data_IF_575061203602
#
_entry.id   IF_575061203602
#
_cell.length_a   1.000
_cell.length_b   1.000
_cell.length_c   1.000
_cell.angle_alpha   90.00
_cell.angle_beta   90.00
_cell.angle_gamma   90.00
#
_symmetry.space_group_name_H-M   'P 1'
#
loop_
_entity.id
_entity.type
_entity.pdbx_description
1 polymer ?
#
# COMPACT_ATOMS: atom_id res chain seq x y z
N UNK A 1 -39.75 8.08 6.94
CA UNK A 1 -38.25 7.65 7.58
C UNK A 1 -37.22 8.75 7.68
N UNK A 2 -36.29 8.57 8.34
CA UNK A 2 -35.20 9.95 8.58
C UNK A 2 -34.78 9.99 6.78
N UNK A 3 -34.53 8.36 6.14
CA UNK A 3 -33.84 8.49 4.61
C UNK A 3 -35.03 9.64 3.82
N UNK A 4 -36.16 9.54 4.14
CA UNK A 4 -36.84 10.43 3.31
C UNK A 4 -36.67 11.58 3.77
N UNK A 5 -36.52 11.77 5.00
CA UNK A 5 -36.06 13.32 5.34
C UNK A 5 -35.29 14.24 4.59
N UNK A 6 -34.19 13.34 4.93
CA UNK A 6 -32.71 13.29 4.16
C UNK A 6 -32.41 13.76 2.44
N UNK A 7 -33.30 12.73 2.17
CA UNK A 7 -33.60 12.81 0.25
C UNK A 7 -34.41 14.31 0.11
N UNK A 8 -35.38 15.09 0.98
CA UNK A 8 -35.99 16.33 0.68
C UNK A 8 -35.21 17.19 1.16
N UNK A 9 -34.84 17.20 1.81
CA UNK A 9 -33.67 18.10 2.61
C UNK A 9 -32.36 17.20 3.20
N UNK A 10 -31.18 17.46 2.48
CA UNK A 10 -29.99 17.11 2.76
C UNK A 10 -29.27 17.95 4.06
N UNK A 11 -29.67 19.51 3.71
CA UNK A 11 -29.04 19.84 5.26
C UNK A 11 -29.71 19.59 6.51
N UNK A 12 -30.49 18.87 6.60
CA UNK A 12 -31.40 18.58 7.69
C UNK A 12 -30.69 17.58 9.01
N UNK A 13 -29.56 18.45 9.62
CA UNK A 13 -28.73 17.87 10.44
C UNK A 13 -29.66 16.70 11.22
N UNK A 14 -30.70 17.11 11.87
CA UNK A 14 -31.79 16.46 12.97
C UNK A 14 -32.01 15.71 12.53
N UNK A 15 -32.42 15.13 11.08
CA UNK A 15 -32.47 13.94 10.16
C UNK A 15 -31.22 12.77 10.27
N UNK A 16 -30.59 13.38 10.25
CA UNK A 16 -28.87 12.51 10.20
C UNK A 16 -28.91 11.80 11.57
N UNK A 17 -28.41 12.85 12.83
CA UNK A 17 -28.98 12.11 14.49
C UNK A 17 -29.59 11.17 14.58
N UNK A 18 -31.02 11.64 14.57
CA UNK A 18 -32.20 10.78 14.51
C UNK A 18 -32.16 9.29 13.91
N UNK A 19 -31.26 9.15 12.78
CA UNK A 19 -30.96 8.08 12.10
C UNK A 19 -30.24 7.69 12.47
N UNK A 20 -29.01 8.11 12.96
CA UNK A 20 -27.58 7.42 13.80
C UNK A 20 -27.91 6.90 15.17
N UNK A 21 -29.13 7.55 16.06
CA UNK A 21 -29.55 6.69 17.43
C UNK A 21 -30.22 5.20 17.14
N UNK A 22 -31.25 5.77 15.64
CA UNK A 22 -31.77 4.24 15.13
C UNK A 22 -30.98 3.38 14.89
N UNK A 23 -29.89 3.60 13.68
CA UNK A 23 -28.97 2.86 13.45
C UNK A 23 -28.38 2.14 15.03
N UNK A 24 -27.60 2.86 15.99
CA UNK A 24 -26.97 2.55 17.10
C UNK A 24 -27.91 1.61 17.97
N UNK A 25 -28.99 1.52 17.94
CA UNK A 25 -30.31 0.42 18.34
C UNK A 25 -30.31 -0.61 17.93
N UNK A 26 -30.13 -0.77 16.66
CA UNK A 26 -29.99 -1.75 15.50
C UNK A 26 -28.90 -2.65 15.56
N UNK A 27 -27.78 -2.21 16.26
CA UNK A 27 -26.41 -2.53 15.83
C UNK A 27 -25.62 -2.30 14.57
N UNK A 28 -25.72 -1.51 14.22
CA UNK A 28 -25.38 -0.92 13.08
C UNK A 28 -24.51 0.52 12.85
N UNK A 29 -23.44 -0.13 13.79
CA UNK A 29 -22.81 1.13 14.44
C UNK A 29 -21.88 1.89 13.14
N UNK A 30 -21.71 1.00 12.09
CA UNK A 30 -20.96 1.57 11.18
C UNK A 30 -22.25 2.82 10.30
N UNK A 31 -23.26 2.69 10.02
CA UNK A 31 -23.92 3.49 9.31
C UNK A 31 -24.58 4.43 10.29
N UNK A 32 -24.41 4.39 11.72
CA UNK A 32 -24.81 5.47 12.96
C UNK A 32 -23.57 6.38 12.50
N UNK A 33 -22.43 6.19 12.43
CA UNK A 33 -21.29 7.06 12.65
C UNK A 33 -21.51 7.82 10.86
N UNK A 34 -21.14 7.24 10.11
CA UNK A 34 -21.77 8.53 9.39
C UNK A 34 -22.55 9.20 9.05
N UNK A 35 -23.76 8.84 9.68
CA UNK A 35 -24.85 9.52 9.63
C UNK A 35 -24.32 10.87 11.15
N UNK A 36 -23.55 10.49 12.31
CA UNK A 36 -23.02 11.70 13.03
C UNK A 36 -21.75 12.66 12.47
N UNK A 37 -21.09 11.90 11.35
CA UNK A 37 -20.39 12.70 10.61
C UNK A 37 -21.33 14.20 10.14
N UNK A 38 -21.94 13.41 8.93
CA UNK A 38 -23.04 13.88 8.22
C UNK A 38 -24.27 14.98 9.35
N UNK A 39 -24.21 14.89 10.40
CA UNK A 39 -24.75 15.76 11.53
C UNK A 39 -23.72 17.23 11.90
N UNK A 40 -22.19 16.70 11.89
CA UNK A 40 -21.32 17.41 12.38
C UNK A 40 -21.03 18.57 11.03
N UNK A 41 -21.11 17.74 9.98
CA UNK A 41 -20.91 18.60 8.75
C UNK A 41 -21.81 19.69 8.62
N UNK A 42 -23.14 19.29 8.67
CA UNK A 42 -24.15 20.36 8.44
C UNK A 42 -24.30 21.10 9.72
N UNK A 43 -23.91 20.99 11.14
CA UNK A 43 -24.32 21.58 12.46
C UNK A 43 -22.87 23.11 12.11
N UNK A 44 -23.19 23.98 10.96
CA UNK A 44 -23.06 25.05 11.18
C UNK A 44 -24.21 26.31 11.86
N UNK A 45 -24.64 25.67 12.62
CA UNK A 45 -24.95 26.77 13.44
C UNK A 45 -25.54 26.10 15.35
N UNK A 46 -24.97 25.67 16.16
CA UNK A 46 -25.65 26.04 17.73
C UNK A 46 -24.31 25.31 18.75
N UNK A 47 -24.23 26.66 19.44
CA UNK A 47 -22.79 25.98 20.21
C UNK A 47 -23.60 24.82 21.32
N UNK A 48 -24.84 24.89 21.58
CA UNK A 48 -25.17 24.60 23.30
C UNK A 48 -25.49 23.15 23.32
N UNK A 49 -25.29 22.47 22.41
CA UNK A 49 -25.45 20.79 22.27
C UNK A 49 -24.52 19.83 22.18
N UNK A 50 -23.06 20.64 22.41
CA UNK A 50 -21.93 20.01 21.73
C UNK A 50 -21.35 18.96 22.91
N UNK A 51 -21.21 19.12 24.06
CA UNK A 51 -20.40 18.61 24.64
C UNK A 51 -20.40 17.32 25.47
N UNK A 52 -21.91 16.60 25.70
CA UNK A 52 -22.48 15.41 25.28
C UNK A 52 -21.95 14.40 24.74
N UNK A 53 -22.46 15.46 23.25
CA UNK A 53 -22.40 14.46 21.90
C UNK A 53 -21.01 14.37 21.80
N UNK A 54 -19.96 15.44 21.72
CA UNK A 54 -18.55 14.97 21.60
C UNK A 54 -17.87 14.15 22.04
N UNK A 55 -18.46 13.88 23.34
CA UNK A 55 -17.62 12.79 24.07
C UNK A 55 -18.19 11.35 23.80
N UNK A 56 -19.16 11.00 23.50
CA UNK A 56 -19.92 10.12 22.83
C UNK A 56 -19.28 9.61 21.26
N UNK A 57 -19.11 10.84 20.52
CA UNK A 57 -18.48 10.70 18.96
C UNK A 57 -16.82 10.58 18.99
N UNK A 58 -16.00 10.76 20.46
CA UNK A 58 -14.46 10.40 20.02
C UNK A 58 -14.18 9.13 20.30
N UNK A 59 -15.42 8.36 21.18
CA UNK A 59 -15.75 6.83 21.20
C UNK A 59 -16.15 6.02 20.06
N UNK A 60 -17.20 6.87 19.65
CA UNK A 60 -17.42 5.86 17.81
C UNK A 60 -16.68 6.39 16.99
N UNK A 61 -15.54 7.59 17.44
CA UNK A 61 -14.26 7.71 16.35
C UNK A 61 -13.56 7.01 16.38
N UNK A 62 -13.36 6.35 17.60
CA UNK A 62 -12.12 5.44 17.90
C UNK A 62 -12.19 4.13 18.04
N UNK A 63 -13.69 3.71 18.26
CA UNK A 63 -14.42 2.16 17.07
C UNK A 63 -14.25 2.31 15.78
N UNK A 64 -14.37 3.75 15.22
CA UNK A 64 -14.94 4.07 13.64
C UNK A 64 -13.28 3.74 13.29
N UNK A 65 -12.33 4.58 14.37
CA UNK A 65 -10.58 4.54 13.37
C UNK A 65 -10.29 3.42 13.15
N UNK A 66 -10.50 2.53 14.16
CA UNK A 66 -10.15 0.88 14.44
C UNK A 66 -11.04 0.09 12.90
N UNK A 67 -11.97 0.46 12.51
CA UNK A 67 -12.96 -0.02 11.26
C UNK A 67 -12.29 0.97 10.27
N UNK A 68 -12.20 2.22 10.58
CA UNK A 68 -11.48 3.09 9.14
C UNK A 68 -10.16 2.33 9.02
N UNK A 69 -9.29 1.88 9.66
CA UNK A 69 -8.38 1.01 9.26
C UNK A 69 -8.62 0.33 7.99
N UNK A 70 -9.21 -0.31 8.29
CA UNK A 70 -10.24 -1.41 7.15
C UNK A 70 -11.26 -0.83 6.17
N UNK A 71 -11.39 0.47 6.02
CA UNK A 71 -12.16 1.29 5.44
C UNK A 71 -11.57 1.94 4.39
N UNK A 72 -10.39 2.71 5.10
CA UNK A 72 -9.61 4.07 4.11
C UNK A 72 -9.32 3.24 3.09
N UNK A 73 -8.90 1.85 3.41
CA UNK A 73 -8.78 1.22 1.83
C UNK A 73 -9.67 1.29 0.51
N UNK A 74 -10.73 1.58 1.17
CA UNK A 74 -12.19 1.82 0.29
C UNK A 74 -12.16 3.09 -0.43
N UNK A 75 -11.81 3.93 0.44
CA UNK A 75 -12.25 5.17 0.13
C UNK A 75 -10.96 6.09 -0.63
N UNK A 76 -9.66 5.47 -0.45
CA UNK A 76 -8.48 5.49 -1.38
C UNK A 76 -8.41 4.94 -2.59
N UNK A 77 -9.33 3.44 -2.40
CA UNK A 77 -9.54 2.88 -4.02
C UNK A 77 -10.52 3.59 -4.33
N UNK A 78 -11.65 4.08 -4.00
CA UNK A 78 -12.47 4.93 -4.80
C UNK A 78 -12.01 6.28 -5.12
N UNK A 79 -11.23 6.93 -4.29
CA UNK A 79 -10.45 8.42 -5.38
C UNK A 79 -9.45 8.23 -6.22
N UNK A 80 -8.97 7.01 -6.30
CA UNK A 80 -7.47 6.75 -6.72
C UNK A 80 -7.48 5.80 -7.51
N UNK A 81 -8.61 4.85 -7.54
CA UNK A 81 -8.43 3.53 -8.15
C UNK A 81 -7.11 2.71 -7.84
N UNK A 82 -7.03 1.19 -7.83
CA UNK A 82 -6.63 0.60 -7.63
C UNK A 82 -5.12 0.83 -8.28
N UNK A 83 -4.88 1.27 -9.68
CA UNK A 83 -3.40 1.70 -9.78
C UNK A 83 -3.33 2.75 -9.19
N UNK A 84 -3.79 4.09 -8.88
CA UNK A 84 -3.05 4.87 -8.17
C UNK A 84 -2.20 4.77 -6.90
N UNK A 85 -3.57 4.39 -6.36
CA UNK A 85 -2.93 3.45 -4.89
C UNK A 85 -1.78 2.54 -4.92
N UNK A 86 -1.52 2.02 -5.82
CA UNK A 86 -0.29 1.24 -5.69
C UNK A 86 0.92 2.15 -6.80
N UNK A 87 0.62 3.40 -7.58
CA UNK A 87 1.43 4.53 -7.72
C UNK A 87 2.23 4.59 -6.29
N UNK A 88 1.34 5.33 -5.40
CA UNK A 88 1.85 5.86 -4.59
C UNK A 88 2.76 5.41 -3.57
N UNK A 89 2.14 3.48 -3.39
CA UNK A 89 3.45 2.58 -2.71
C UNK A 89 4.51 2.67 -3.07
N UNK A 90 4.23 2.78 -4.66
CA UNK A 90 5.98 2.50 -5.13
C UNK A 90 6.51 4.11 -4.86
N UNK A 91 6.31 4.29 -5.07
CA UNK A 91 6.64 5.58 -4.89
C UNK A 91 7.11 5.76 -3.59
N UNK A 92 6.73 5.68 -2.69
CA UNK A 92 6.32 6.09 -1.18
C UNK A 92 7.08 4.34 -0.11
N UNK A 93 7.69 3.34 -1.29
CA UNK A 93 8.09 2.29 -0.76
C UNK A 93 9.35 2.05 0.32
N UNK A 94 9.35 1.61 1.12
CA UNK A 94 10.70 1.34 1.71
C UNK A 94 10.54 -0.11 2.17
N UNK A 95 11.73 -0.91 1.47
CA UNK A 95 12.13 -2.34 1.94
C UNK A 95 12.47 -2.68 3.34
N UNK A 96 12.57 -1.76 4.50
CA UNK A 96 12.68 -2.20 5.35
C UNK A 96 11.51 -2.15 6.43
N UNK A 97 10.17 -1.57 5.53
CA UNK A 97 8.85 -1.32 6.36
C UNK A 97 8.13 -2.67 6.52
N UNK A 98 7.40 -2.93 7.03
CA UNK A 98 6.55 -3.78 6.68
C UNK A 98 5.38 -3.50 6.59
N UNK A 99 4.77 -4.44 5.19
CA UNK A 99 3.40 -4.35 5.00
C UNK A 99 2.21 -5.62 4.85
N UNK A 100 1.31 -5.39 5.68
CA UNK A 100 0.51 -5.87 6.06
C UNK A 100 -1.02 -6.63 5.51
N UNK A 101 -1.21 -5.09 5.15
CA UNK A 101 -2.68 -5.47 4.22
C UNK A 101 -3.16 -6.23 3.10
N UNK A 102 -2.75 -7.59 3.33
CA UNK A 102 -3.69 -8.69 2.80
C UNK A 102 -4.44 -8.81 2.19
N UNK A 103 -5.46 -7.84 2.57
CA UNK A 103 -7.15 -7.74 1.73
C UNK A 103 -6.92 -6.43 0.81
N UNK A 104 -5.82 -5.39 0.67
CA UNK A 104 -5.94 -4.99 -0.76
C UNK A 104 -5.23 -5.70 -1.40
N UNK A 105 -4.16 -6.40 -1.17
CA UNK A 105 -3.11 -7.24 -2.19
C UNK A 105 -4.28 -8.27 -2.64
N UNK A 106 -5.08 -8.96 -2.16
CA UNK A 106 -6.13 -9.70 -2.93
C UNK A 106 -7.03 -9.12 -4.06
N UNK A 107 -7.27 -7.99 -3.47
CA UNK A 107 -8.33 -6.97 -4.40
C UNK A 107 -7.36 -6.61 -5.15
N UNK A 108 -6.34 -5.97 -5.52
CA UNK A 108 -5.07 -5.00 -6.35
C UNK A 108 -4.95 -6.34 -7.06
N UNK A 109 -4.72 -7.64 -6.47
CA UNK A 109 -4.49 -8.47 -7.62
C UNK A 109 -5.69 -8.87 -8.67
N UNK A 110 -6.95 -9.21 -8.16
CA UNK A 110 -7.94 -9.73 -8.28
C UNK A 110 -8.42 -8.70 -9.86
N UNK A 111 -7.98 -7.34 -9.24
CA UNK A 111 -8.31 -5.98 -10.13
C UNK A 111 -7.59 -5.89 -11.51
N UNK A 112 -6.09 -6.24 -11.35
CA UNK A 112 -5.14 -6.21 -12.30
C UNK A 112 -5.34 -7.68 -13.40
N UNK A 113 -5.61 -8.80 -12.80
CA UNK A 113 -5.73 -9.79 -13.48
C UNK A 113 -6.91 -9.31 -14.03
N UNK A 114 -7.94 -8.74 -14.09
CA UNK A 114 -9.49 -9.18 -15.31
C UNK A 114 -9.82 -7.37 -16.25
N UNK A 115 -8.52 -6.52 -15.64
CA UNK A 115 -8.95 -5.50 -16.69
C UNK A 115 -7.78 -4.44 -17.38
N UNK A 116 -6.80 -4.99 -17.12
CA UNK A 116 -5.50 -4.49 -17.80
C UNK A 116 -4.57 -5.48 -18.86
N UNK A 117 -3.93 -5.26 -19.93
CA UNK A 117 -2.95 -5.67 -20.42
C UNK A 117 -1.95 -5.45 -19.28
N UNK A 118 -1.45 -7.50 -19.57
CA UNK A 118 -0.77 -7.28 -18.22
C UNK A 118 0.02 -6.79 -17.67
N UNK A 119 -0.28 -5.44 -16.49
CA UNK A 119 1.05 -4.68 -15.79
C UNK A 119 1.38 -5.58 -14.71
N UNK A 120 2.57 -6.03 -15.73
CA UNK A 120 3.65 -7.27 -14.64
C UNK A 120 4.38 -5.95 -14.02
N UNK A 121 4.44 -4.44 -13.89
CA UNK A 121 5.04 -4.13 -13.04
C UNK A 121 4.40 -3.44 -11.63
N UNK A 122 2.75 -3.56 -12.06
CA UNK A 122 1.96 -3.41 -10.28
C UNK A 122 1.92 -5.01 -9.85
N UNK A 123 1.78 -5.88 -10.53
CA UNK A 123 1.16 -6.66 -10.41
C UNK A 123 2.67 -7.75 -9.41
N UNK A 124 3.78 -7.92 -10.42
CA UNK A 124 5.02 -8.16 -9.57
C UNK A 124 5.23 -7.33 -8.37
N UNK A 125 4.77 -6.03 -8.03
CA UNK A 125 5.56 -5.06 -7.06
C UNK A 125 4.31 -5.47 -6.04
N UNK A 126 2.80 -5.56 -5.99
CA UNK A 126 2.24 -6.08 -5.18
C UNK A 126 2.35 -7.62 -4.16
N UNK A 127 2.86 -8.38 -5.42
CA UNK A 127 3.54 -9.97 -5.12
C UNK A 127 4.36 -9.61 -4.06
N UNK A 128 5.45 -8.50 -4.01
CA UNK A 128 6.22 -8.18 -3.64
C UNK A 128 5.85 -7.75 -1.75
N UNK A 129 4.98 -6.75 -1.87
CA UNK A 129 4.69 -6.31 -0.69
C UNK A 129 3.25 -8.05 -0.11
N UNK A 130 2.69 -8.56 -0.76
CA UNK A 130 2.64 -10.05 -0.54
C UNK A 130 3.59 -10.86 0.74
N UNK A 131 4.86 -10.64 0.30
CA UNK A 131 5.78 -11.54 0.27
C UNK A 131 6.29 -12.75 -0.47
N UNK A 132 5.35 -12.77 -1.57
CA UNK A 132 5.69 -13.94 -2.55
C UNK A 132 6.13 -13.59 -3.62
N UNK A 133 7.80 -13.41 -3.31
CA UNK A 133 8.85 -12.73 -4.03
C UNK A 133 9.50 -14.21 -5.12
N UNK A 134 9.13 -15.17 -4.79
CA UNK A 134 9.20 -16.11 -6.06
C UNK A 134 8.17 -15.65 -7.20
N UNK A 135 7.14 -15.68 -7.12
CA UNK A 135 6.01 -15.22 -7.86
C UNK A 135 5.86 -13.94 -8.36
N UNK A 136 6.68 -13.02 -8.01
CA UNK A 136 6.77 -11.58 -8.37
C UNK A 136 8.06 -11.91 -8.88
N UNK A 137 9.33 -12.17 -8.85
CA UNK A 137 10.19 -12.38 -9.84
C UNK A 137 9.96 -13.14 -11.02
N UNK A 138 9.06 -14.35 -10.91
CA UNK A 138 8.91 -14.66 -12.76
C UNK A 138 7.88 -13.70 -13.06
N UNK A 139 7.06 -12.87 -12.29
CA UNK A 139 6.19 -11.62 -13.07
C UNK A 139 7.02 -10.99 -13.93
N UNK A 140 8.11 -10.19 -13.03
CA UNK A 140 8.86 -9.19 -13.45
C UNK A 140 9.50 -10.11 -14.58
N UNK A 141 10.17 -11.22 -14.61
CA UNK A 141 11.20 -12.41 -15.75
C UNK A 141 10.20 -12.00 -16.79
N UNK A 142 8.73 -12.48 -16.72
CA UNK A 142 7.54 -12.54 -17.84
C UNK A 142 7.51 -11.36 -18.67
N UNK A 143 7.84 -10.12 -17.99
CA UNK A 143 7.56 -8.67 -18.62
C UNK A 143 8.70 -8.37 -19.36
N UNK A 144 9.74 -8.83 -18.86
CA UNK A 144 11.36 -8.56 -19.54
C UNK A 144 11.07 -9.11 -20.96
N UNK A 145 10.11 -10.25 -20.98
CA UNK A 145 10.15 -11.37 -22.39
C UNK A 145 9.29 -10.24 -23.33
N UNK A 146 8.65 -9.12 -23.36
CA UNK A 146 7.51 -8.25 -23.87
C UNK A 146 8.54 -7.02 -24.05
N UNK A 147 9.54 -6.15 -22.79
CA UNK A 147 9.99 -5.18 -23.52
C UNK A 147 10.88 -4.61 -22.36
N UNK A 148 12.39 -4.34 -22.56
CA UNK A 148 13.46 -4.41 -21.01
C UNK A 148 12.78 -3.50 -20.30
N UNK A 149 11.46 -3.34 -19.76
CA UNK A 149 11.11 -2.93 -18.64
C UNK A 149 11.08 -1.69 -18.19
N UNK A 150 10.77 -1.40 -17.05
CA UNK A 150 10.96 -0.18 -16.10
C UNK A 150 11.88 0.23 -15.40
N UNK A 151 12.17 1.07 -15.35
CA UNK A 151 13.54 1.13 -13.60
C UNK A 151 12.99 0.33 -12.84
N UNK A 152 11.69 0.60 -12.36
CA UNK A 152 11.04 0.09 -11.12
C UNK A 152 10.54 -1.96 -11.18
N UNK A 153 10.56 -1.98 -12.39
CA UNK A 153 10.70 -3.53 -12.99
C UNK A 153 11.98 -4.20 -12.16
N UNK A 154 13.22 -3.72 -12.32
CA UNK A 154 14.43 -3.94 -11.93
C UNK A 154 14.53 -3.90 -10.71
N UNK A 155 14.13 -2.60 -10.11
CA UNK A 155 14.59 -2.55 -8.41
C UNK A 155 13.63 -3.44 -7.73
N UNK A 156 12.39 -3.59 -8.04
CA UNK A 156 11.28 -4.81 -7.34
C UNK A 156 11.86 -5.89 -7.36
N UNK A 157 12.19 -6.49 -8.58
CA UNK A 157 12.97 -7.89 -9.29
C UNK A 157 14.32 -7.77 -7.60
N UNK A 158 15.39 -6.85 -7.81
CA UNK A 158 15.89 -6.80 -6.64
C UNK A 158 15.86 -7.34 -5.39
N UNK A 159 14.90 -6.36 -4.91
CA UNK A 159 13.87 -6.50 -3.63
C UNK A 159 13.22 -7.93 -3.29
N UNK A 160 12.56 -7.91 -4.61
CA UNK A 160 12.56 -9.70 -5.12
C UNK A 160 13.12 -11.17 -4.14
N UNK A 161 14.44 -10.86 -5.33
CA UNK A 161 15.58 -11.71 -4.49
C UNK A 161 16.10 -11.41 -2.65
N UNK A 162 16.00 -10.59 -2.86
CA UNK A 162 16.58 -10.20 -1.34
C UNK A 162 15.55 -10.68 -0.31
N UNK A 163 14.55 -10.26 -0.73
CA UNK A 163 13.51 -11.08 -0.12
C UNK A 163 13.46 -12.64 0.11
N UNK A 164 13.52 -13.43 -0.87
CA UNK A 164 13.56 -15.02 -1.28
C UNK A 164 15.05 -15.31 -0.42
N UNK A 165 15.99 -14.42 -0.12
CA UNK A 165 17.54 -14.72 0.82
C UNK A 165 17.18 -14.47 1.77
N UNK A 166 16.48 -13.37 2.33
CA UNK A 166 15.92 -13.23 3.83
C UNK A 166 14.91 -14.76 4.03
N UNK A 167 13.97 -15.26 3.53
CA UNK A 167 13.05 -16.07 3.90
C UNK A 167 13.64 -17.44 3.98
N UNK A 168 14.80 -17.98 2.98
CA UNK A 168 15.66 -19.08 3.01
C UNK A 168 16.42 -18.76 4.57
N UNK A 169 17.14 -17.62 4.76
CA UNK A 169 18.00 -17.38 5.87
C UNK A 169 17.29 -17.75 6.97
N UNK A 170 16.08 -17.45 7.23
CA UNK A 170 14.85 -17.80 8.38
C UNK A 170 14.74 -19.70 8.00
N UNK A 171 14.75 -19.93 7.58
CA UNK A 171 14.27 -21.31 7.35
C UNK A 171 12.53 -21.56 6.70
N UNK A 172 12.18 -20.36 5.90
CA UNK A 172 10.94 -20.15 5.34
C UNK A 172 10.42 -20.40 4.60
N UNK A 173 11.52 -20.96 3.43
CA UNK A 173 11.69 -21.12 1.91
C UNK A 173 13.09 -22.11 1.78
N UNK A 174 12.80 -22.94 1.06
CA UNK A 174 14.40 -23.20 0.21
C UNK A 174 14.56 -23.12 -1.04
N UNK A 175 15.92 -22.20 -1.38
CA UNK A 175 16.13 -22.47 -2.15
C UNK A 175 16.32 -23.50 -3.64
N UNK A 176 16.05 -22.48 -5.27
CA UNK A 176 15.61 -23.84 -5.76
C UNK A 176 17.68 -24.30 -6.10
N UNK A 177 16.93 -25.51 -6.72
CA UNK A 177 18.13 -26.23 -7.29
C UNK A 177 19.31 -25.27 -8.11
N UNK A 178 20.33 -25.64 -8.02
CA UNK A 178 21.12 -24.60 -8.72
C UNK A 178 20.97 -23.17 -7.96
N UNK A 179 20.40 -22.53 -7.05
CA UNK A 179 20.71 -21.25 -6.57
C UNK A 179 21.32 -20.98 -5.54
N UNK A 180 22.37 -20.06 -4.89
CA UNK A 180 22.58 -19.68 -3.41
C UNK A 180 22.52 -18.71 -2.90
N UNK A 181 22.40 -18.63 -2.45
CA UNK A 181 22.11 -17.11 -0.71
C UNK A 181 23.20 -16.10 -1.38
N UNK A 182 24.32 -16.74 -2.31
CA UNK A 182 25.51 -15.31 -2.76
C UNK A 182 24.93 -14.89 -3.99
N UNK A 183 24.39 -16.23 -4.77
CA UNK A 183 23.98 -16.21 -6.28
C UNK A 183 22.89 -15.26 -6.17
N UNK A 184 22.05 -15.23 -5.34
CA UNK A 184 20.38 -14.15 -4.76
C UNK A 184 21.03 -13.04 -4.93
N UNK A 185 22.10 -12.83 -3.85
CA UNK A 185 22.50 -11.23 -4.21
C UNK A 185 23.32 -10.92 -5.17
N UNK A 186 23.83 -11.07 -5.67
CA UNK A 186 24.42 -10.87 -7.21
C UNK A 186 23.25 -10.77 -8.12
N UNK A 187 22.58 -11.72 -8.14
CA UNK A 187 21.49 -11.08 -9.47
C UNK A 187 20.51 -9.87 -9.05
N UNK A 188 20.14 -10.16 -7.41
CA UNK A 188 19.71 -8.21 -6.89
C UNK A 188 20.87 -7.08 -7.29
N UNK A 189 22.10 -7.57 -7.11
CA UNK A 189 22.91 -5.78 -7.72
C UNK A 189 22.64 -6.05 -8.92
N UNK A 190 22.65 -6.82 -9.67
CA UNK A 190 22.98 -6.84 -10.80
C UNK A 190 21.40 -6.18 -11.55
N UNK A 191 20.38 -6.12 -10.87
CA UNK A 191 18.93 -5.85 -10.72
C UNK A 191 19.08 -4.56 -10.78
N UNK A 192 19.91 -4.09 -9.47
CA UNK A 192 20.02 -3.02 -9.19
C UNK A 192 20.66 -1.95 -10.02
N UNK A 193 21.62 -2.42 -10.57
CA UNK A 193 22.34 -1.75 -10.90
C UNK A 193 21.38 -1.73 -12.77
N UNK A 194 20.99 -2.34 -13.27
CA UNK A 194 20.22 -2.30 -14.58
C UNK A 194 19.02 -1.59 -14.14
N UNK A 195 18.17 -1.06 -12.69
CA UNK A 195 17.27 -0.07 -12.68
C UNK A 195 18.23 1.43 -12.75
N UNK A 196 19.39 1.63 -11.91
CA UNK A 196 19.89 2.95 -11.90
C UNK A 196 20.45 2.93 -13.62
N UNK A 197 21.17 2.45 -14.34
CA UNK A 197 21.32 2.80 -15.94
C UNK A 197 20.63 3.30 -16.32
N UNK A 198 18.64 2.58 -16.19
CA UNK A 198 17.88 3.20 -16.59
C UNK A 198 17.69 4.65 -16.16
N UNK A 199 17.89 5.23 -15.40
CA UNK A 199 17.70 6.27 -15.08
C UNK A 199 16.71 6.40 -13.30
N UNK A 200 16.98 4.85 -12.74
CA UNK A 200 16.48 5.28 -11.45
C UNK A 200 17.20 6.67 -10.75
N UNK A 201 16.09 7.37 -10.38
CA UNK A 201 16.46 8.33 -9.52
C UNK A 201 16.94 8.64 -8.12
N UNK A 202 17.73 7.08 -7.63
CA UNK A 202 17.71 7.11 -6.29
C UNK A 202 19.26 6.31 -6.03
N UNK A 203 20.12 6.28 -5.06
CA UNK A 203 21.24 5.33 -4.95
C UNK A 203 20.51 3.82 -4.56
N UNK A 204 20.93 2.76 -4.47
CA UNK A 204 20.28 2.21 -4.11
C UNK A 204 21.63 0.88 -3.71
N UNK A 205 20.83 0.55 -2.41
CA UNK A 205 22.23 -0.53 -1.46
C UNK A 205 22.06 -1.92 -2.08
N UNK A 206 22.79 -2.43 -2.09
CA UNK A 206 22.87 -3.84 -2.71
C UNK A 206 22.48 -4.83 -1.59
N UNK A 207 22.62 -4.72 -0.75
CA UNK A 207 22.74 -5.47 0.77
C UNK A 207 20.98 -5.52 1.08
N UNK A 208 20.47 -4.49 1.06
CA UNK A 208 19.33 -4.28 1.89
C UNK A 208 18.19 -3.71 0.71
N UNK A 209 18.36 -3.22 -0.32
CA UNK A 209 17.67 -2.55 -1.25
C UNK A 209 17.25 -1.04 -0.91
N UNK A 210 16.90 -0.44 0.01
CA UNK A 210 16.95 0.84 0.56
C UNK A 210 17.67 2.20 -0.76
N UNK A 211 16.48 2.85 -0.56
CA UNK A 211 16.80 3.93 -1.86
C UNK A 211 17.56 5.24 -1.14
N UNK A 212 18.37 5.82 -1.04
CA UNK A 212 19.49 6.77 -0.68
C UNK A 212 19.36 8.04 -1.58
N UNK A 213 19.72 9.65 -1.32
CA UNK A 213 19.68 10.45 -1.96
C UNK A 213 21.06 10.49 -2.35
N UNK A 214 20.98 11.23 -3.62
CA UNK A 214 22.72 11.00 -4.70
C UNK A 214 23.45 11.56 -3.77
N UNK A 215 23.55 11.99 -2.92
CA UNK A 215 24.78 12.94 -2.27
C UNK A 215 25.52 11.56 -1.11
N UNK A 216 24.77 10.39 -1.30
CA UNK A 216 25.40 9.75 0.19
C UNK A 216 25.83 8.54 -0.54
N UNK A 217 27.15 8.14 -0.09
CA UNK A 217 27.83 6.54 -0.52
C UNK A 217 27.62 6.02 -0.22
N UNK A 218 27.01 5.54 1.63
CA UNK A 218 27.23 4.47 1.91
C UNK A 218 25.10 4.43 2.55
N UNK A 219 25.13 2.91 2.69
CA UNK A 219 24.05 3.13 2.91
C UNK A 219 23.98 3.18 4.88
N UNK A 220 22.54 4.28 4.69
CA UNK A 220 22.61 4.54 6.27
C UNK A 220 21.87 3.42 7.19
N UNK A 221 21.87 2.12 6.74
CA UNK A 221 21.28 1.08 7.65
C UNK A 221 21.85 0.13 7.67
N UNK A 222 22.36 -0.07 6.62
CA UNK A 222 23.84 -1.67 6.85
C UNK A 222 24.99 -1.07 6.70
N UNK A 223 25.23 0.52 6.47
CA UNK A 223 27.06 0.64 6.12
C UNK A 223 27.24 0.13 4.77
N UNK A 224 26.74 -0.56 3.77
CA UNK A 224 26.95 -1.24 2.45
C UNK A 224 27.28 -0.11 2.21
N UNK A 225 28.30 -0.28 0.59
CA UNK A 225 28.49 0.82 -0.32
C UNK A 225 27.81 0.96 -1.39
N UNK A 226 26.77 2.09 -1.58
CA UNK A 226 25.95 2.13 -2.56
C UNK A 226 26.22 2.22 -3.71
N UNK A 227 25.34 1.47 -4.95
CA UNK A 227 25.40 1.26 -6.34
C UNK A 227 25.17 2.82 -7.06
N UNK A 228 25.96 3.19 -7.76
CA UNK A 228 25.54 4.52 -8.51
C UNK A 228 25.39 3.79 -10.23
N UNK A 229 24.32 5.05 -11.01
CA UNK A 229 24.12 4.99 -12.56
C UNK A 229 25.55 5.19 -12.94
N UNK A 230 26.44 5.59 -12.63
CA UNK A 230 28.26 5.95 -13.08
C UNK A 230 28.74 4.92 -13.92
N UNK A 231 29.16 4.41 -15.30
CA UNK A 231 29.97 3.31 -15.27
C UNK A 231 31.20 3.73 -15.16
N UNK A 232 31.76 3.28 -13.76
CA UNK A 232 32.81 3.33 -13.43
C UNK A 232 34.22 3.26 -14.84
#
# INVERSE_FOLDING_TARGET
>A
SFTKAIEFNPGLEMAYYRRAEAYRKLGKNREAIWDCIKFLETDRRQPVMAEDFTSAMKEAVKIARRDLEKDRVKEEIISFGIPGLIDELIEGYDPLKDYADKHFYQLALSWLGGNLKQDTCRIGFVKVLSGEYEEARKEFDRGFEENPGTPDMHYFKGVALLGMKKKAERGRSIIRRGESMDGLSEQARESFQQALMMGYGWRLCPRCGCRMSSETNFCAHCGERLLTGDIS
#
